data_IF_304309456863
#
_entry.id   IF_304309456863
#
_cell.length_a   1.000
_cell.length_b   1.000
_cell.length_c   1.000
_cell.angle_alpha   90.00
_cell.angle_beta   90.00
_cell.angle_gamma   90.00
#
_symmetry.space_group_name_H-M   'P 1'
#
loop_
_entity.id
_entity.type
_entity.pdbx_description
1 polymer ?
#
# COMPACT_ATOMS: atom_id res chain seq x y z
N UNK A 1 -11.22 1.53 -22.27
CA UNK A 1 -11.09 3.34 -21.74
C UNK A 1 -12.20 3.86 -21.20
N UNK A 2 -13.00 4.06 -22.25
CA UNK A 2 -14.03 4.63 -21.70
C UNK A 2 -14.72 4.09 -20.50
N UNK A 3 -15.04 2.91 -19.79
CA UNK A 3 -15.42 2.50 -18.84
C UNK A 3 -14.96 2.46 -17.91
N UNK A 4 -13.54 2.99 -17.58
CA UNK A 4 -12.57 3.13 -16.63
C UNK A 4 -12.69 4.75 -15.89
N UNK A 5 -12.88 5.27 -16.81
CA UNK A 5 -13.61 6.72 -16.30
C UNK A 5 -14.79 7.36 -15.67
N UNK A 6 -16.14 6.41 -16.34
CA UNK A 6 -16.90 6.65 -15.56
C UNK A 6 -17.32 6.16 -14.28
N UNK A 7 -16.73 4.99 -13.65
CA UNK A 7 -16.74 3.98 -12.53
C UNK A 7 -15.88 5.46 -11.77
N UNK A 8 -14.41 5.83 -12.07
CA UNK A 8 -13.94 6.64 -11.28
C UNK A 8 -14.87 7.85 -10.87
N UNK A 9 -15.52 8.36 -11.73
CA UNK A 9 -16.15 9.55 -11.61
C UNK A 9 -17.42 8.93 -10.39
N UNK A 10 -18.09 8.01 -10.28
CA UNK A 10 -18.88 7.74 -9.73
C UNK A 10 -18.56 7.16 -8.17
N UNK A 11 -17.46 6.50 -8.15
CA UNK A 11 -16.74 6.60 -7.13
C UNK A 11 -16.38 7.79 -5.91
N UNK A 12 -15.88 8.47 -6.76
CA UNK A 12 -14.64 9.92 -6.51
C UNK A 12 -16.28 10.67 -5.55
N UNK A 13 -17.26 10.62 -6.56
CA UNK A 13 -18.79 11.40 -6.19
C UNK A 13 -19.22 10.84 -4.61
N UNK A 14 -19.11 9.36 -4.49
CA UNK A 14 -19.41 8.66 -3.50
C UNK A 14 -18.82 8.86 -1.98
N UNK A 15 -17.11 8.88 -2.45
CA UNK A 15 -16.23 9.15 -1.36
C UNK A 15 -16.14 10.75 -0.92
N UNK A 16 -16.45 11.58 -1.93
CA UNK A 16 -16.82 13.46 -1.33
C UNK A 16 -18.10 13.15 -0.63
N UNK A 17 -19.38 12.39 -1.18
CA UNK A 17 -20.54 12.38 -0.22
C UNK A 17 -20.03 11.81 1.13
N UNK A 18 -19.57 11.03 1.69
CA UNK A 18 -19.24 10.73 2.26
C UNK A 18 -18.26 11.03 3.02
N UNK A 19 -17.77 12.22 2.78
CA UNK A 19 -16.95 13.18 3.63
C UNK A 19 -17.98 14.28 4.31
N UNK A 20 -18.82 14.78 3.30
CA UNK A 20 -19.81 15.66 3.67
C UNK A 20 -20.69 15.05 4.84
N UNK A 21 -21.09 13.63 4.97
CA UNK A 21 -21.74 13.19 5.70
C UNK A 21 -20.93 12.93 6.94
N UNK A 22 -19.72 13.03 6.56
CA UNK A 22 -18.81 13.36 8.51
C UNK A 22 -18.58 11.46 8.33
N UNK A 23 -18.51 10.53 7.54
CA UNK A 23 -18.33 9.45 7.94
C UNK A 23 -16.59 9.06 7.25
N UNK A 24 -16.16 9.61 6.37
CA UNK A 24 -14.91 9.57 5.74
C UNK A 24 -14.49 10.80 5.92
N UNK A 25 -12.89 10.66 6.82
CA UNK A 25 -12.03 11.55 6.52
C UNK A 25 -11.46 12.33 5.47
N UNK A 26 -11.45 13.45 5.32
CA UNK A 26 -10.75 14.45 4.52
C UNK A 26 -9.63 13.94 4.23
N UNK A 27 -8.92 13.30 4.97
CA UNK A 27 -7.08 13.09 4.83
C UNK A 27 -7.37 11.96 3.98
N UNK A 28 -8.15 10.88 4.58
CA UNK A 28 -8.23 9.71 4.28
C UNK A 28 -9.10 9.83 2.21
N UNK A 29 -9.86 10.77 1.97
CA UNK A 29 -10.13 10.69 0.41
C UNK A 29 -9.28 11.59 -0.11
N UNK A 30 -8.31 12.33 0.94
CA UNK A 30 -6.88 13.00 -0.29
C UNK A 30 -6.16 11.88 -0.28
N UNK A 31 -5.60 10.81 0.27
CA UNK A 31 -4.76 9.90 0.13
C UNK A 31 -5.13 8.60 -0.62
N UNK A 32 -6.37 8.25 -0.86
CA UNK A 32 -7.51 7.89 -1.59
C UNK A 32 -6.93 8.13 -3.28
N UNK A 33 -7.42 9.41 -3.49
CA UNK A 33 -6.76 9.95 -4.38
C UNK A 33 -5.65 9.96 -5.18
N UNK A 34 -4.91 10.26 -3.87
CA UNK A 34 -3.54 9.84 -4.50
C UNK A 34 -2.85 8.65 -4.74
N UNK A 35 -3.46 7.65 -3.95
CA UNK A 35 -2.56 6.47 -4.42
C UNK A 35 -3.63 5.40 -5.63
N UNK A 36 -4.77 6.46 -5.91
CA UNK A 36 -5.48 5.76 -7.48
C UNK A 36 -4.81 6.76 -8.30
N UNK A 37 -4.37 7.48 -8.42
CA UNK A 37 -3.53 8.09 -9.16
C UNK A 37 -2.15 7.89 -9.45
N UNK A 38 -1.47 7.08 -8.43
CA UNK A 38 -0.45 7.18 -8.36
C UNK A 38 0.03 5.58 -9.23
N UNK A 39 -1.18 4.77 -8.87
CA UNK A 39 -1.17 3.13 -9.33
C UNK A 39 -1.47 2.76 -10.48
N UNK A 40 -1.11 1.72 -11.14
CA UNK A 40 -1.42 0.68 -11.81
C UNK A 40 -2.22 -0.29 -11.64
N UNK A 41 -2.04 -0.73 -10.23
CA UNK A 41 -2.52 -2.00 -9.64
C UNK A 41 -4.15 -1.80 -10.20
N UNK A 42 -4.70 -3.03 -10.75
CA UNK A 42 -6.07 -3.13 -10.33
C UNK A 42 -6.90 -3.10 -9.46
N UNK A 43 -6.23 -4.13 -8.40
CA UNK A 43 -6.26 -4.41 -7.42
C UNK A 43 -6.92 -3.01 -5.95
N UNK A 44 -6.49 -1.97 -6.89
CA UNK A 44 -6.20 -1.16 -5.49
C UNK A 44 -7.98 -0.48 -5.59
N UNK A 45 -7.62 0.03 -7.22
CA UNK A 45 -9.31 0.18 -7.89
C UNK A 45 -10.07 -0.42 -6.90
N UNK A 46 -9.84 -1.48 -7.04
CA UNK A 46 -11.61 -2.63 -7.24
C UNK A 46 -11.27 -3.05 -5.59
N UNK A 47 -10.64 -2.99 -4.80
CA UNK A 47 -10.52 -3.12 -3.18
C UNK A 47 -11.43 -1.63 -2.61
N UNK A 48 -10.91 -0.14 -3.31
CA UNK A 48 -11.48 0.48 -2.55
C UNK A 48 -13.15 0.87 -3.33
N UNK A 49 -13.66 0.39 -4.25
CA UNK A 49 -14.64 0.79 -5.00
C UNK A 49 -15.80 -0.20 -4.22
N UNK A 50 -14.95 -1.67 -3.91
CA UNK A 50 -15.43 -2.47 -3.10
C UNK A 50 -16.25 -2.10 -1.85
N UNK A 51 -15.25 -1.51 -1.01
CA UNK A 51 -15.36 -1.21 0.34
C UNK A 51 -16.31 -0.11 0.63
N UNK A 52 -16.12 1.02 -0.87
CA UNK A 52 -17.07 2.08 -0.60
C UNK A 52 -18.29 1.72 -1.23
N UNK A 53 -18.78 1.03 -2.36
CA UNK A 53 -19.98 0.63 -2.44
C UNK A 53 -20.77 -0.32 -1.34
N UNK A 54 -19.99 -1.03 -0.31
CA UNK A 54 -20.21 -1.60 0.95
C UNK A 54 -20.95 -0.87 2.37
N UNK A 55 -20.40 0.94 1.40
CA UNK A 55 -20.52 1.37 2.85
C UNK A 55 -19.87 1.48 3.85
N UNK A 56 -18.14 0.55 3.76
CA UNK A 56 -17.58 0.20 4.88
C UNK A 56 -15.92 1.63 5.16
N UNK A 57 -16.79 2.94 5.75
CA UNK A 57 -16.53 3.98 5.68
C UNK A 57 -15.23 4.08 6.69
N UNK A 58 -15.38 3.39 7.77
CA UNK A 58 -14.67 3.18 9.19
C UNK A 58 -13.06 2.03 8.53
N UNK A 59 -13.27 1.39 7.63
CA UNK A 59 -12.52 0.36 7.40
C UNK A 59 -11.74 1.65 6.29
N UNK A 60 -12.13 2.11 5.58
CA UNK A 60 -11.21 2.90 4.46
C UNK A 60 -10.75 4.18 4.97
N UNK A 61 -11.17 4.50 6.15
CA UNK A 61 -10.70 6.00 7.39
C UNK A 61 -9.18 4.50 8.03
N UNK A 62 -9.58 3.38 8.05
CA UNK A 62 -8.05 2.47 9.23
C UNK A 62 -7.03 2.37 8.13
N UNK A 63 -7.73 2.68 6.82
CA UNK A 63 -6.54 1.92 5.42
C UNK A 63 -6.09 3.33 5.09
N UNK A 64 -6.07 4.40 5.09
CA UNK A 64 -6.19 5.61 4.88
C UNK A 64 -6.27 7.10 5.18
N UNK A 65 -6.36 6.70 6.49
CA UNK A 65 -6.24 8.55 8.00
C UNK A 65 -4.80 9.02 7.27
N UNK A 66 -3.79 8.39 6.78
CA UNK A 66 -2.44 9.14 6.79
C UNK A 66 -1.35 7.96 6.40
N UNK A 67 -0.59 8.44 5.45
CA UNK A 67 0.58 7.96 4.64
C UNK A 67 1.69 7.00 5.82
N UNK A 68 1.69 5.75 5.57
CA UNK A 68 2.42 5.36 6.63
C UNK A 68 4.20 5.67 6.62
N UNK A 69 4.29 6.06 7.80
CA UNK A 69 6.02 6.71 7.92
C UNK A 69 7.09 5.95 9.18
N UNK A 70 8.10 5.94 8.68
CA UNK A 70 8.95 5.27 9.66
C UNK A 70 8.78 5.91 10.29
N UNK A 71 8.63 5.25 11.67
CA UNK A 71 8.48 5.25 13.59
C UNK A 71 9.97 4.45 14.23
N UNK A 72 9.89 4.33 15.38
CA UNK A 72 10.94 4.18 16.05
C UNK A 72 11.00 2.55 16.33
N UNK A 73 11.86 2.42 15.33
CA UNK A 73 12.36 0.90 14.80
C UNK A 73 11.84 0.26 13.70
N UNK A 74 10.77 1.21 12.29
CA UNK A 74 10.67 0.82 11.62
C UNK A 74 8.78 0.96 10.94
N UNK A 75 8.61 0.55 9.89
CA UNK A 75 7.35 1.05 9.17
C UNK A 75 6.51 0.27 10.00
N UNK A 76 5.44 0.19 10.52
CA UNK A 76 4.58 -0.74 11.21
C UNK A 76 3.07 -0.15 10.72
N UNK A 77 2.29 -0.84 10.39
CA UNK A 77 1.26 -1.51 9.54
C UNK A 77 0.54 -2.45 9.60
N UNK A 78 -0.98 -2.88 9.67
CA UNK A 78 -1.51 -4.44 9.11
C UNK A 78 -1.72 -4.57 7.67
N UNK A 79 -1.10 -6.02 7.41
CA UNK A 79 -1.00 -6.67 6.49
C UNK A 79 -2.28 -6.94 5.79
N UNK A 80 -3.23 -7.33 6.71
CA UNK A 80 -4.53 -7.74 5.80
C UNK A 80 -5.99 -6.86 7.27
N UNK A 81 -6.41 -6.43 6.05
CA UNK A 81 -7.75 -5.64 6.79
C UNK A 81 -8.43 -6.24 7.62
N UNK A 82 -9.51 -5.74 8.31
CA UNK A 82 -10.81 -6.21 9.23
C UNK A 82 -11.74 -6.53 8.64
N UNK A 83 -11.78 -6.01 7.44
CA UNK A 83 -12.55 -6.72 6.40
C UNK A 83 -11.41 -6.83 4.73
N UNK A 84 -11.34 -8.34 4.41
CA UNK A 84 -10.69 -8.33 3.44
C UNK A 84 -11.64 -8.22 1.88
N UNK A 85 -11.38 -7.55 0.80
CA UNK A 85 -12.09 -7.60 -0.01
C UNK A 85 -12.11 -8.76 -1.25
N UNK A 86 -12.92 -9.00 -2.09
CA UNK A 86 -12.55 -10.32 -3.51
C UNK A 86 -11.15 -9.55 -3.76
N UNK A 87 -10.84 -8.62 -4.61
CA UNK A 87 -9.82 -7.87 -4.93
C UNK A 87 -8.36 -8.54 -3.63
N UNK A 88 -8.52 -8.35 -3.27
CA UNK A 88 -7.16 -9.10 -1.97
C UNK A 88 -7.66 -9.91 -1.45
N UNK A 89 -8.61 -10.65 -1.85
CA UNK A 89 -8.79 -12.47 -1.25
C UNK A 89 -8.13 -12.67 -2.48
N UNK A 90 -8.46 -12.66 -4.04
CA UNK A 90 -8.08 -13.21 -4.91
C UNK A 90 -8.37 -14.92 -5.11
N UNK A 91 -7.44 -16.17 -5.35
CA UNK A 91 -7.98 -17.35 -5.10
C UNK A 91 -6.97 -17.73 -3.67
N UNK A 92 -7.30 -16.61 -2.66
CA UNK A 92 -6.03 -17.10 -1.36
C UNK A 92 -4.83 -16.96 -1.93
N UNK A 93 -3.96 -16.91 -0.50
CA UNK A 93 -2.43 -17.39 0.00
C UNK A 93 -2.51 -18.24 0.77
N UNK A 94 -1.09 -18.62 0.78
CA UNK A 94 -0.49 -19.53 1.78
C UNK A 94 -0.81 -19.71 2.96
N UNK A 95 -1.81 -20.76 4.05
CA UNK A 95 -1.96 -20.71 5.07
C UNK A 95 -3.42 -19.27 5.29
N UNK A 96 -4.25 -20.03 4.10
CA UNK A 96 -5.43 -19.15 4.28
C UNK A 96 -5.26 -17.89 4.52
N UNK A 97 -4.29 -17.07 4.24
CA UNK A 97 -4.11 -15.66 4.60
C UNK A 97 -4.99 -15.21 2.54
N UNK A 98 -5.08 -13.62 2.69
CA UNK A 98 -5.84 -13.71 1.24
C UNK A 98 -4.76 -13.49 0.58
N UNK A 99 -4.29 -13.37 -1.09
CA UNK A 99 -3.75 -13.55 -2.15
C UNK A 99 -3.29 -12.35 -2.04
N UNK A 100 -3.30 -11.05 -1.39
CA UNK A 100 -2.46 -9.76 -1.83
C UNK A 100 -2.62 -8.56 -0.16
N UNK A 101 -1.28 -8.70 -0.30
CA UNK A 101 -2.30 -7.63 1.04
C UNK A 101 -2.97 -6.18 0.90
N UNK A 102 -3.25 -6.01 2.67
CA UNK A 102 -4.22 -4.88 2.86
C UNK A 102 -4.22 -3.56 2.14
N UNK A 103 -5.18 -3.10 1.07
CA UNK A 103 -4.67 -1.88 0.09
C UNK A 103 -4.80 -0.71 0.90
N UNK A 104 -4.20 0.18 0.79
CA UNK A 104 -3.97 1.20 1.99
C UNK A 104 -2.98 2.00 2.24
N UNK A 105 -2.80 3.51 2.40
CA UNK A 105 -1.59 4.29 2.64
C UNK A 105 -1.07 4.32 3.87
N UNK A 106 -1.53 3.89 5.09
CA UNK A 106 -1.91 3.27 6.57
C UNK A 106 -1.34 2.13 6.84
N UNK A 107 -1.20 1.09 5.67
CA UNK A 107 -1.11 -0.70 5.47
C UNK A 107 0.45 -0.66 5.00
N UNK A 108 0.69 -1.61 6.00
CA UNK A 108 1.94 -2.73 5.38
C UNK A 108 1.35 -3.59 4.06
N UNK A 109 2.05 -3.20 2.91
CA UNK A 109 1.57 -3.39 1.54
C UNK A 109 3.39 -3.12 0.31
N UNK A 110 2.78 -4.00 -0.76
CA UNK A 110 3.88 -3.60 -1.52
C UNK A 110 4.23 -2.19 -2.33
N UNK A 111 3.26 -1.33 -2.15
CA UNK A 111 3.59 -0.05 -2.33
C UNK A 111 4.24 1.00 -1.71
N UNK A 112 4.07 0.89 0.23
CA UNK A 112 4.25 1.42 0.60
C UNK A 112 6.14 0.81 1.19
N UNK A 113 5.81 -0.61 1.36
CA UNK A 113 7.06 -1.26 1.64
C UNK A 113 8.37 -0.98 0.18
N UNK A 114 7.51 -0.93 -0.70
CA UNK A 114 8.61 -0.69 -2.18
C UNK A 114 9.20 0.47 -2.34
N UNK A 115 8.30 1.59 -1.70
CA UNK A 115 8.72 2.96 -1.89
C UNK A 115 9.74 3.61 -0.15
N UNK A 116 9.72 2.63 0.09
CA UNK A 116 10.68 2.35 1.59
C UNK A 116 11.87 2.35 0.95
N UNK A 117 11.67 0.98 0.37
CA UNK A 117 12.99 0.34 -0.07
C UNK A 117 13.92 1.27 -1.26
N UNK A 118 12.92 1.67 -2.32
CA UNK A 118 13.56 2.48 -2.94
C UNK A 118 14.42 3.78 -2.24
N UNK A 119 13.82 4.12 -1.47
CA UNK A 119 14.49 5.29 -0.09
C UNK A 119 15.74 4.86 0.50
N UNK A 120 15.76 4.09 0.91
CA UNK A 120 16.49 3.25 1.37
C UNK A 120 17.77 3.07 0.44
N UNK A 121 17.64 2.56 -0.52
CA UNK A 121 18.80 1.96 -2.11
C UNK A 121 19.51 3.23 -2.47
N UNK A 122 18.36 4.65 -2.24
CA UNK A 122 19.08 5.98 -2.86
C UNK A 122 19.91 6.26 -1.87
N UNK A 123 19.92 6.60 -0.08
CA UNK A 123 20.04 6.71 0.97
C UNK A 123 21.73 6.18 0.75
N UNK A 124 21.50 4.63 0.82
CA UNK A 124 22.44 3.64 0.82
C UNK A 124 23.56 4.19 -0.42
N UNK A 125 23.62 4.21 -1.46
CA UNK A 125 23.94 4.43 -2.97
C UNK A 125 25.12 6.05 -2.36
N UNK A 126 23.98 6.80 -1.69
CA UNK A 126 24.75 8.40 -1.29
C UNK A 126 25.40 8.03 -0.31
N UNK A 127 25.60 7.35 0.75
CA UNK A 127 26.25 6.78 1.86
C UNK A 127 27.67 6.02 1.37
N UNK A 128 27.49 5.41 0.51
CA UNK A 128 28.47 4.75 -0.03
C UNK A 128 29.60 5.86 -1.08
N UNK A 129 29.37 5.91 -1.59
CA UNK A 129 29.59 6.55 -2.41
C UNK A 129 30.41 8.01 -1.93
N UNK A 130 30.00 8.47 -0.89
CA UNK A 130 30.44 9.79 -0.06
C UNK A 130 31.57 9.18 1.18
N UNK A 131 31.39 7.81 1.30
CA UNK A 131 32.39 7.54 2.60
C UNK A 131 33.47 6.30 1.84
N UNK A 132 32.90 5.56 0.85
CA UNK A 132 34.32 4.67 0.29
C UNK A 132 33.39 4.36 -1.03
N UNK A 133 34.17 5.47 -1.92
CA UNK A 133 33.78 5.68 -3.34
C UNK A 133 34.50 4.54 -3.94
N UNK A 134 33.59 4.19 -5.06
CA UNK A 134 33.81 2.73 -5.70
C UNK A 134 33.74 1.06 -4.82
N UNK A 135 33.30 1.21 -3.75
CA UNK A 135 32.20 0.06 -3.33
C UNK A 135 31.34 -0.07 -3.72
N UNK A 136 30.90 -1.35 -3.86
CA UNK A 136 29.99 -1.92 -4.62
C UNK A 136 28.64 -2.07 -3.11
N UNK A 137 27.67 -1.02 -3.01
CA UNK A 137 26.22 -1.00 -1.79
C UNK A 137 25.56 -2.95 -1.56
N UNK A 138 26.19 -3.02 -0.31
CA UNK A 138 25.34 -4.40 -0.63
C UNK A 138 23.68 -3.68 0.88
N UNK A 139 23.13 -4.95 0.45
CA UNK A 139 22.11 -5.37 1.61
C UNK A 139 21.59 -6.35 2.10
N UNK A 140 21.65 -6.69 2.82
CA UNK A 140 21.07 -7.69 3.75
C UNK A 140 19.53 -7.86 4.09
N UNK A 141 18.90 -8.53 3.29
CA UNK A 141 16.73 -8.35 3.81
C UNK A 141 17.01 -9.92 4.39
N UNK A 142 16.36 -9.66 5.83
CA UNK A 142 15.40 -11.18 6.34
C UNK A 142 14.08 -10.86 6.43
N UNK A 143 13.79 -11.89 6.45
CA UNK A 143 11.96 -11.99 7.11
C UNK A 143 11.68 -12.88 8.23
N UNK A 144 10.80 -12.96 9.18
CA UNK A 144 9.91 -14.45 9.50
C UNK A 144 8.68 -14.68 9.19
N UNK A 145 7.99 -15.06 10.50
CA UNK A 145 6.85 -16.20 10.17
C UNK A 145 5.51 -15.27 9.93
N UNK A 146 5.10 -13.86 10.10
CA UNK A 146 4.45 -12.95 9.76
C UNK A 146 3.70 -12.66 8.68
N UNK A 147 2.87 -13.21 7.86
CA UNK A 147 1.89 -12.96 7.02
C UNK A 147 2.44 -11.82 6.04
N UNK A 148 3.26 -12.23 4.65
CA UNK A 148 3.40 -11.41 3.66
C UNK A 148 5.08 -11.18 4.03
N UNK A 149 5.59 -11.53 5.12
CA UNK A 149 6.96 -11.02 5.56
C UNK A 149 7.93 -11.39 4.37
N UNK A 150 7.75 -12.95 4.35
CA UNK A 150 8.91 -13.40 3.09
C UNK A 150 8.64 -12.52 1.92
N UNK A 151 7.10 -12.39 1.26
CA UNK A 151 6.59 -11.81 0.18
C UNK A 151 7.39 -10.74 -0.06
N UNK A 152 7.09 -9.47 1.02
CA UNK A 152 8.28 -8.75 0.79
C UNK A 152 9.44 -8.36 0.59
N UNK A 153 9.74 -9.31 1.61
CA UNK A 153 11.92 -9.69 1.41
C UNK A 153 12.27 -9.78 0.14
N UNK A 154 11.37 -10.78 -0.42
CA UNK A 154 11.87 -11.27 -2.05
C UNK A 154 11.40 -10.32 -2.96
N UNK A 155 10.00 -9.30 -2.61
CA UNK A 155 10.46 -7.83 -3.30
C UNK A 155 10.92 -7.20 -3.34
N UNK A 156 11.22 -6.60 -1.67
CA UNK A 156 12.54 -5.62 -1.66
C UNK A 156 14.02 -6.38 -2.56
N UNK A 157 14.08 -7.50 -2.47
CA UNK A 157 15.41 -7.93 -3.33
C UNK A 157 15.41 -7.67 -4.94
N UNK A 158 14.29 -8.03 -5.07
CA UNK A 158 13.97 -7.66 -6.72
C UNK A 158 14.02 -5.87 -7.20
N UNK A 159 13.53 -5.17 -6.43
CA UNK A 159 13.60 -3.53 -5.92
C UNK A 159 15.19 -3.30 -6.19
N UNK A 160 16.05 -4.01 -5.18
CA UNK A 160 17.64 -3.61 -4.88
C UNK A 160 18.50 -4.23 -5.66
N UNK A 161 18.16 -5.23 -6.81
CA UNK A 161 18.76 -5.78 -7.98
C UNK A 161 18.73 -5.03 -9.21
N UNK A 162 17.35 -4.39 -9.80
CA UNK A 162 17.19 -3.74 -10.36
C UNK A 162 17.88 -2.24 -10.75
#
# INVERSE_FOLDING_TARGET
MMYYSASMNTLDESLTNAVKEGELLESSLTNIRLLLAGTKSPIACEAVEELAAAGEWQELNDRFYKTLAFGTGGLRGRTIGSIVTRAEQGNGGVNGRPEYPCVGTACMNYFNVGRAMRGLIIYVKKHVEATDPGRKPRLVIGHDTRHFSRDFAEFCAKIGTA
#
